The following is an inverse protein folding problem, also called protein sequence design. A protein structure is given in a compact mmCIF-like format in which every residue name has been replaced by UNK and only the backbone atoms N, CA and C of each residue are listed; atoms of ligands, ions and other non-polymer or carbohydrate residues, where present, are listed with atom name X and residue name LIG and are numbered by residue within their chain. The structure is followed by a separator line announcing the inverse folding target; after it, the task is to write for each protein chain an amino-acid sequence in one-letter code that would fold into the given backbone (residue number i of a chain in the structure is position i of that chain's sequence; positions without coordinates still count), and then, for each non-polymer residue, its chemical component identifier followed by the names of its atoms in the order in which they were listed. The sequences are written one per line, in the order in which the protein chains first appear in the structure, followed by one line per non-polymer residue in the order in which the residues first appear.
data_IF_430517801162
#
_entry.id   IF_430517801162
#
_cell.length_a   1.000
_cell.length_b   1.000
_cell.length_c   1.000
_cell.angle_alpha   90.00
_cell.angle_beta   90.00
_cell.angle_gamma   90.00
#
_symmetry.space_group_name_H-M   'P 1'
#
loop_
_entity.id
_entity.type
_entity.pdbx_description
1 polymer ?
#
# COMPACT_ATOMS: atom_id res chain seq x y z
N UNK A 1 -22.88 -5.01 18.93
CA UNK A 1 -21.45 -5.43 18.99
C UNK A 1 -20.76 -4.84 17.25
N UNK A 2 -20.14 -3.66 17.56
CA UNK A 2 -19.08 -3.67 16.44
C UNK A 2 -18.20 -4.65 16.48
N UNK A 3 -18.25 -5.01 14.92
CA UNK A 3 -17.29 -5.52 14.54
C UNK A 3 -16.11 -4.44 14.50
N UNK A 4 -15.15 -4.78 14.93
CA UNK A 4 -13.73 -4.30 15.06
C UNK A 4 -13.33 -4.13 13.33
N UNK A 5 -13.27 -3.43 12.90
CA UNK A 5 -13.12 -3.60 11.26
C UNK A 5 -11.64 -3.53 11.21
N UNK A 6 -10.81 -5.19 10.86
CA UNK A 6 -9.98 -5.52 11.45
C UNK A 6 -9.16 -4.06 9.59
N UNK A 7 -8.27 -3.56 10.32
CA UNK A 7 -7.91 -2.46 9.42
C UNK A 7 -6.84 -3.06 8.58
N UNK A 8 -7.06 -2.64 7.34
CA UNK A 8 -6.20 -3.23 5.96
C UNK A 8 -5.50 -2.64 6.09
N UNK A 9 -4.08 -3.09 5.66
CA UNK A 9 -2.94 -2.51 4.86
C UNK A 9 -2.80 -1.47 4.56
N UNK A 10 -3.40 -1.92 3.00
CA UNK A 10 -3.48 -0.70 1.61
C UNK A 10 -4.35 0.31 2.19
N UNK A 11 -5.56 0.60 2.99
CA UNK A 11 -6.30 1.05 3.83
C UNK A 11 -5.17 2.30 5.02
N UNK A 12 -4.35 1.52 5.71
CA UNK A 12 -3.47 2.45 6.30
C UNK A 12 -2.74 3.12 5.83
N UNK A 13 -1.77 2.68 4.74
CA UNK A 13 -0.81 3.10 3.94
C UNK A 13 -1.31 4.19 3.30
N UNK A 14 -2.68 4.20 2.81
CA UNK A 14 -3.83 4.83 2.19
C UNK A 14 -3.75 6.70 3.03
N UNK A 15 -4.08 6.15 4.40
CA UNK A 15 -4.64 7.48 5.45
C UNK A 15 -3.44 7.77 5.68
N UNK A 16 -2.01 6.70 6.51
CA UNK A 16 -1.06 7.52 7.14
C UNK A 16 0.16 8.12 6.06
N UNK A 17 0.47 7.65 4.90
CA UNK A 17 1.47 7.02 4.58
C UNK A 17 0.77 7.97 2.66
N UNK A 18 0.03 7.77 2.28
CA UNK A 18 -0.49 8.40 0.74
C UNK A 18 -1.12 9.99 0.85
N UNK A 19 -2.16 9.86 1.93
CA UNK A 19 -2.42 11.15 2.24
C UNK A 19 -1.75 12.21 3.17
N UNK A 20 -1.35 13.24 2.82
CA UNK A 20 -1.17 14.36 3.85
C UNK A 20 -2.00 14.62 4.69
N UNK A 21 -1.53 15.48 5.84
CA UNK A 21 -2.60 15.94 6.90
C UNK A 21 -3.82 16.29 6.70
N UNK A 22 -3.80 17.22 5.34
CA UNK A 22 -4.82 18.04 4.69
C UNK A 22 -5.76 17.29 3.88
N UNK A 23 -5.41 15.71 4.28
CA UNK A 23 -5.74 14.59 2.98
C UNK A 23 -6.01 15.23 1.27
N UNK A 24 -4.56 15.95 1.05
CA UNK A 24 -3.94 15.85 -0.03
C UNK A 24 -3.04 14.55 -0.79
N UNK A 25 -3.36 14.26 -2.09
CA UNK A 25 -2.36 13.37 -2.51
C UNK A 25 -0.91 14.60 -3.35
N UNK A 26 -0.11 13.97 -2.38
CA UNK A 26 1.59 14.72 -3.11
C UNK A 26 1.26 14.86 -4.54
N UNK A 27 1.86 16.29 -5.32
CA UNK A 27 1.94 15.46 -6.81
C UNK A 27 3.09 15.07 -7.18
N UNK A 28 3.93 15.03 -6.56
CA UNK A 28 5.40 14.66 -6.54
C UNK A 28 6.05 13.77 -5.79
N UNK A 29 5.03 12.79 -5.22
CA UNK A 29 5.73 11.75 -4.42
C UNK A 29 5.42 10.33 -5.56
N UNK A 30 6.11 10.21 -6.44
CA UNK A 30 5.93 8.84 -7.45
C UNK A 30 6.39 7.75 -6.59
N UNK A 31 6.92 7.93 -5.71
CA UNK A 31 7.72 6.46 -4.77
C UNK A 31 6.42 5.72 -4.30
N UNK A 32 5.28 6.63 -3.93
CA UNK A 32 3.74 5.91 -3.06
C UNK A 32 3.07 5.45 -3.79
N UNK A 33 3.11 5.63 -5.07
CA UNK A 33 2.20 4.63 -5.73
C UNK A 33 2.85 3.29 -5.89
N UNK A 34 4.10 2.96 -5.66
CA UNK A 34 5.02 1.35 -5.49
C UNK A 34 4.40 1.40 -4.38
N UNK A 35 4.47 2.16 -3.15
CA UNK A 35 4.30 1.78 -1.95
C UNK A 35 2.82 1.10 -1.86
N UNK A 36 1.76 1.85 -2.26
CA UNK A 36 0.32 1.63 -2.48
C UNK A 36 0.56 0.30 -3.04
N UNK A 37 0.75 -0.29 -4.38
CA UNK A 37 1.38 -1.67 -4.97
C UNK A 37 1.37 -2.79 -3.72
N UNK A 38 2.33 -2.39 -3.14
CA UNK A 38 3.21 -2.73 -2.49
C UNK A 38 2.21 -3.76 -1.16
N UNK A 39 1.56 -2.52 -0.77
CA UNK A 39 0.93 -3.02 0.29
C UNK A 39 -0.12 -3.94 -0.34
N UNK A 40 -1.06 -3.72 -1.16
CA UNK A 40 -1.67 -4.62 -2.45
C UNK A 40 -1.21 -5.91 -1.73
N UNK A 41 -0.13 -6.16 -2.53
CA UNK A 41 0.46 -7.44 -2.43
C UNK A 41 0.96 -7.99 -1.34
N UNK A 42 1.51 -7.12 -0.20
CA UNK A 42 1.68 -7.67 1.00
C UNK A 42 0.54 -8.36 1.45
N UNK A 43 -0.72 -7.47 1.57
CA UNK A 43 -1.90 -8.06 2.38
C UNK A 43 -2.43 -9.06 1.50
N UNK A 44 -2.21 -9.00 0.63
CA UNK A 44 -2.97 -10.47 -0.51
C UNK A 44 -2.02 -11.67 -0.14
N UNK A 45 -0.28 -11.50 -0.02
CA UNK A 45 0.26 -12.12 0.80
C UNK A 45 -0.07 -12.73 2.07
N UNK A 46 -0.35 -12.54 2.83
CA UNK A 46 -0.55 -12.31 4.50
C UNK A 46 -1.75 -12.82 4.37
N UNK A 47 -3.14 -12.63 3.94
CA UNK A 47 -4.37 -13.34 3.99
C UNK A 47 -4.34 -14.93 3.00
N UNK A 48 -2.71 -15.14 2.30
CA UNK A 48 -2.67 -16.15 1.67
C UNK A 48 -3.44 -16.53 0.41
N UNK A 49 -3.80 -15.63 0.21
CA UNK A 49 -3.98 -15.34 -1.62
C UNK A 49 -3.34 -15.62 -2.29
N UNK A 50 -1.80 -15.02 -2.42
CA UNK A 50 -0.73 -15.19 -3.22
C UNK A 50 0.86 -15.66 -2.35
N UNK A 51 1.47 -16.66 -3.34
CA UNK A 51 2.53 -17.15 -2.86
C UNK A 51 3.70 -16.60 -4.19
N UNK A 52 4.50 -16.91 -3.46
CA UNK A 52 6.06 -17.24 -5.29
C UNK A 52 6.09 -18.70 -5.25
N UNK A 53 6.57 -18.72 -6.72
CA UNK A 53 7.28 -20.28 -7.10
C UNK A 53 8.42 -19.57 -8.48
N UNK A 54 9.06 -19.91 -7.85
CA UNK A 54 10.79 -19.67 -8.27
C UNK A 54 10.93 -17.96 -8.46
N UNK A 55 10.43 -17.33 -7.58
CA UNK A 55 10.56 -16.10 -7.71
C UNK A 55 9.95 -15.64 -8.64
N UNK A 56 8.50 -15.81 -9.02
CA UNK A 56 7.48 -15.44 -9.65
C UNK A 56 6.11 -15.29 -8.49
N UNK A 57 5.37 -14.41 -8.24
CA UNK A 57 3.93 -14.19 -7.71
C UNK A 57 2.90 -14.85 -8.65
N UNK A 58 2.32 -15.48 -7.69
CA UNK A 58 1.17 -17.00 -8.10
C UNK A 58 0.33 -16.50 -7.31
N UNK A 59 -1.00 -16.67 -7.80
CA UNK A 59 -2.07 -16.76 -7.02
C UNK A 59 -3.21 -17.96 -6.83
N UNK A 60 -3.30 -18.11 -5.70
CA UNK A 60 -4.34 -18.96 -5.07
C UNK A 60 -5.36 -19.69 -5.56
N UNK A 61 -5.55 -20.63 -5.94
CA UNK A 61 -7.13 -20.90 -6.85
C UNK A 61 -8.36 -21.18 -5.41
N UNK A 62 -9.37 -20.31 -5.54
CA UNK A 62 -10.80 -20.45 -5.01
C UNK A 62 -11.30 -19.63 -4.26
N UNK A 63 -10.26 -19.09 -3.38
CA UNK A 63 -10.11 -17.56 -2.42
C UNK A 63 -10.43 -16.64 -3.48
N UNK A 64 -11.57 -15.33 -2.79
CA UNK A 64 -11.13 -14.45 -3.16
C UNK A 64 -11.39 -13.35 -1.63
N UNK A 65 -10.64 -12.51 -1.95
CA UNK A 65 -10.65 -11.10 -1.11
C UNK A 65 -12.02 -10.48 -0.55
N UNK A 66 -12.08 -10.19 0.60
CA UNK A 66 -13.81 -9.53 0.77
C UNK A 66 -13.64 -7.87 0.26
N UNK A 67 -12.12 -7.33 0.10
CA UNK A 67 -11.89 -6.14 -0.40
C UNK A 67 -12.08 -6.06 -1.80
N UNK A 68 -12.30 -5.15 -2.44
CA UNK A 68 -12.89 -5.25 -3.97
C UNK A 68 -11.63 -4.97 -4.49
N UNK A 69 -10.43 -3.87 -4.05
CA UNK A 69 -9.39 -3.37 -4.86
C UNK A 69 -8.40 -4.71 -4.83
N UNK A 70 -8.53 -5.22 -3.98
CA UNK A 70 -7.60 -6.80 -3.84
C UNK A 70 -7.88 -7.82 -4.54
N UNK A 71 -9.58 -7.56 -4.51
CA UNK A 71 -10.10 -8.60 -5.67
C UNK A 71 -9.93 -8.73 -7.34
N UNK A 72 -9.72 -6.94 -7.28
CA UNK A 72 -9.10 -6.87 -8.69
C UNK A 72 -8.00 -6.86 -9.05
N UNK A 73 -7.13 -6.95 -8.43
CA UNK A 73 -5.84 -7.23 -8.40
C UNK A 73 -5.88 -8.98 -8.23
N UNK A 74 -6.31 -9.70 -7.79
CA UNK A 74 -5.90 -10.72 -7.89
C UNK A 74 -6.57 -11.65 -9.28
N UNK A 75 -7.78 -10.70 -9.63
CA UNK A 75 -8.17 -11.92 -10.95
C UNK A 75 -7.34 -11.26 -11.65
N UNK A 76 -6.34 -9.77 -11.77
CA UNK A 76 -5.33 -9.55 -12.90
C UNK A 76 -3.98 -10.32 -12.47
N UNK A 77 -3.75 -11.01 -11.30
CA UNK A 77 -2.86 -11.85 -11.38
C UNK A 77 -2.98 -13.35 -11.51
N UNK A 78 -4.15 -14.15 -11.67
CA UNK A 78 -4.41 -14.58 -12.06
C UNK A 78 -4.62 -14.75 -13.78
N UNK A 79 -5.20 -13.82 -14.60
CA UNK A 79 -5.66 -14.17 -15.52
C UNK A 79 -4.31 -13.42 -16.64
N UNK A 80 -2.90 -13.50 -15.76
CA UNK A 80 -1.91 -13.07 -16.38
C UNK A 80 -1.01 -14.84 -17.46
N UNK A 81 -1.02 -13.80 -18.75
CA UNK A 81 -0.45 -14.67 -19.87
C UNK A 81 1.02 -15.30 -18.91
N UNK A 82 2.09 -14.30 -18.45
CA UNK A 82 3.21 -14.89 -18.37
C UNK A 82 3.26 -14.25 -16.53
N UNK A 83 4.13 -15.14 -16.02
CA UNK A 83 4.76 -15.21 -14.94
C UNK A 83 5.53 -13.94 -14.98
N UNK A 84 5.02 -13.28 -13.28
CA UNK A 84 6.24 -12.21 -13.01
C UNK A 84 6.53 -11.77 -11.45
N UNK A 85 7.53 -11.10 -11.94
CA UNK A 85 8.57 -10.99 -10.67
C UNK A 85 7.55 -10.01 -9.19
N UNK A 86 7.80 -9.82 -8.17
CA UNK A 86 7.45 -8.93 -7.25
C UNK A 86 7.41 -7.41 -8.15
N UNK A 87 8.89 -6.78 -8.37
CA UNK A 87 9.01 -5.80 -8.92
C UNK A 87 8.07 -5.41 -10.17
N UNK A 88 7.86 -6.56 -11.35
CA UNK A 88 7.20 -6.41 -12.46
C UNK A 88 5.59 -6.09 -11.85
N UNK A 89 4.92 -6.92 -10.71
CA UNK A 89 3.66 -6.61 -10.48
C UNK A 89 4.08 -5.39 -9.53
N UNK A 90 4.60 -4.96 -8.73
CA UNK A 90 4.51 -3.36 -8.13
C UNK A 90 4.39 -2.54 -9.18
N UNK A 91 5.22 -2.44 -10.14
CA UNK A 91 5.34 -1.48 -11.33
C UNK A 91 4.04 -1.51 -12.00
N UNK A 92 3.41 -2.98 -12.56
CA UNK A 92 2.35 -2.76 -13.31
C UNK A 92 0.84 -2.46 -12.45
N UNK A 93 0.80 -2.42 -11.29
CA UNK A 93 -0.30 -1.99 -10.09
C UNK A 93 -0.13 -1.06 -9.92
N UNK A 94 1.00 -0.09 -9.51
CA UNK A 94 1.09 1.31 -9.29
C UNK A 94 0.78 2.47 -10.27
N UNK A 95 0.38 2.04 -11.57
CA UNK A 95 -0.40 2.70 -12.11
C UNK A 95 -2.46 2.75 -11.92
N UNK A 96 -2.37 4.01 -10.82
CA UNK A 96 -3.62 3.54 -10.85
C UNK A 96 -4.36 3.14 -9.56
N UNK A 97 -3.01 2.42 -8.37
CA UNK A 97 -3.19 2.35 -7.36
C UNK A 97 -4.34 3.06 -6.10
N UNK A 98 -4.17 3.98 -6.04
CA UNK A 98 -4.32 5.60 -5.52
C UNK A 98 -6.22 5.31 -6.00
N UNK A 99 -6.15 5.27 -7.29
CA UNK A 99 -7.53 5.36 -7.70
C UNK A 99 -8.73 3.93 -7.39
N UNK A 100 -8.22 2.75 -7.62
CA UNK A 100 -8.60 1.49 -6.78
C UNK A 100 -9.18 2.08 -5.46
N UNK A 101 -7.87 2.47 -4.67
CA UNK A 101 -8.57 2.08 -3.09
C UNK A 101 -9.11 3.39 -2.49
N UNK A 102 -9.00 4.49 -3.47
CA UNK A 102 -9.67 5.13 -2.47
C UNK A 102 -11.32 5.52 -3.22
N UNK A 103 -11.21 4.73 -4.47
CA UNK A 103 -12.91 4.26 -4.60
C UNK A 103 -13.69 3.31 -3.30
N UNK A 104 -12.99 2.30 -3.22
CA UNK A 104 -13.17 1.33 -2.06
C UNK A 104 -13.37 2.10 -0.32
N UNK A 105 -12.20 3.14 0.04
CA UNK A 105 -12.51 3.63 0.94
C UNK A 105 -13.54 4.76 1.03
N UNK A 106 -14.26 5.20 -0.08
CA UNK A 106 -15.15 6.15 -0.41
C UNK A 106 -16.25 5.21 -0.60
N UNK A 107 -16.53 4.36 -0.80
CA UNK A 107 -17.67 3.22 -0.84
C UNK A 107 -17.68 2.89 1.14
N UNK A 108 -16.33 2.79 1.50
CA UNK A 108 -17.28 1.93 2.82
C UNK A 108 -17.07 3.42 3.86
N UNK A 109 -17.54 4.72 3.16
CA UNK A 109 -17.66 5.88 4.11
C UNK A 109 -16.23 6.48 4.75
N UNK A 110 -15.03 6.15 4.20
CA UNK A 110 -13.74 6.87 5.28
C UNK A 110 -13.52 7.62 4.64
N UNK A 111 -13.37 7.85 2.93
CA UNK A 111 -13.02 8.99 2.66
C UNK A 111 -14.19 9.62 2.11
N UNK A 112 -13.97 10.95 1.81
CA UNK A 112 -15.37 11.80 0.81
C UNK A 112 -14.36 12.20 -0.46
N UNK A 113 -14.87 12.96 -1.38
CA UNK A 113 -14.22 13.61 -2.34
C UNK A 113 -14.44 14.64 -2.28
N UNK A 114 -13.88 15.37 -1.81
CA UNK A 114 -13.95 16.99 -1.65
C UNK A 114 -14.29 17.87 -2.88
N UNK A 115 -15.40 18.25 -3.34
CA UNK A 115 -15.41 19.15 -4.38
C UNK A 115 -14.79 20.33 -4.72
N UNK A 116 -14.01 20.58 -5.44
CA UNK A 116 -13.12 21.73 -5.94
C UNK A 116 -14.06 22.80 -6.18
N UNK A 117 -13.96 24.10 -5.23
CA UNK A 117 -14.22 24.62 -5.62
C UNK A 117 -13.77 26.29 -6.22
N UNK A 118 -12.63 26.23 -6.64
CA UNK A 118 -11.80 27.38 -7.24
C UNK A 118 -10.68 26.60 -7.82
N UNK A 119 -10.41 26.95 -9.33
CA UNK A 119 -9.58 27.00 -9.82
C UNK A 119 -7.73 27.79 -9.07
N UNK A 120 -7.38 27.01 -8.19
CA UNK A 120 -6.13 27.59 -7.81
C UNK A 120 -4.77 27.42 -8.50
N UNK A 121 -3.90 27.92 -9.17
CA UNK A 121 -2.65 27.97 -9.76
C UNK A 121 -1.92 26.64 -9.19
N UNK A 122 -2.26 26.59 -8.10
CA UNK A 122 -1.32 25.45 -7.40
C UNK A 122 -1.07 23.93 -7.43
N UNK A 123 -1.94 23.16 -8.61
CA UNK A 123 -1.76 22.20 -8.85
C UNK A 123 -3.01 21.51 -8.48
N UNK A 124 -2.84 20.39 -9.79
CA UNK A 124 -4.07 19.23 -9.53
C UNK A 124 -4.51 18.55 -8.82
N UNK A 125 -3.73 18.60 -7.31
CA UNK A 125 -3.73 17.98 -6.13
C UNK A 125 -5.46 17.54 -6.17
N UNK A 126 -5.35 16.11 -5.89
CA UNK A 126 -7.03 15.64 -5.29
C UNK A 126 -6.81 15.69 -3.98
N UNK A 127 -8.25 16.41 -3.20
CA UNK A 127 -8.31 16.29 -1.54
C UNK A 127 -9.20 15.51 -1.79
N UNK A 128 -9.32 14.66 -0.45
CA UNK A 128 -9.95 13.98 0.19
C UNK A 128 -10.26 14.29 1.85
N UNK A 129 -11.43 14.37 2.31
CA UNK A 129 -12.14 14.27 3.80
C UNK A 129 -11.91 13.37 4.43
N UNK A 130 -11.19 12.45 5.39
CA UNK A 130 -11.12 12.00 6.43
C UNK A 130 -12.12 11.92 6.65
N UNK A 131 -13.48 10.99 7.13
CA UNK A 131 -14.44 11.26 7.36
C UNK A 131 -14.57 10.29 8.76
N UNK A 132 -13.36 9.26 8.92
CA UNK A 132 -13.46 8.20 9.86
C UNK A 132 -11.94 8.98 10.79
N UNK A 133 -11.78 9.91 11.64
CA UNK A 133 -10.26 10.59 12.04
C UNK A 133 -9.53 9.66 12.83
N UNK A 134 -10.70 8.96 13.91
CA UNK A 134 -9.67 7.55 14.29
C UNK A 134 -9.63 6.80 13.47
N UNK A 135 -9.61 6.19 12.59
CA UNK A 135 -8.87 5.23 11.81
C UNK A 135 -7.18 5.66 10.89
N UNK A 136 -7.52 7.09 10.85
CA UNK A 136 -6.07 7.87 10.47
C UNK A 136 -5.36 8.25 11.68
N UNK A 137 -5.71 8.76 12.77
CA UNK A 137 -5.09 8.21 13.93
C UNK A 137 -4.35 7.05 14.30
N UNK A 138 -5.25 6.33 14.30
CA UNK A 138 -4.78 4.54 14.49
C UNK A 138 -3.64 4.07 13.84
N UNK A 139 -3.67 4.47 11.71
CA UNK A 139 -2.69 3.97 11.37
C UNK A 139 -1.52 5.07 11.54
N UNK A 140 -1.41 6.39 11.76
CA UNK A 140 -0.47 6.97 12.14
C UNK A 140 0.33 6.60 13.64
N UNK A 141 -0.47 6.15 14.06
CA UNK A 141 0.03 5.26 15.59
C UNK A 141 1.12 4.06 15.25
N UNK A 142 0.18 3.60 14.26
CA UNK A 142 0.86 2.52 13.90
C UNK A 142 2.08 2.34 13.17
N UNK A 143 2.42 3.35 12.31
CA UNK A 143 3.55 3.34 11.74
C UNK A 143 4.41 4.01 12.72
N UNK A 144 4.02 4.57 13.99
CA UNK A 144 5.38 5.17 15.02
C UNK A 144 5.83 3.74 16.21
N UNK A 145 5.58 2.66 15.60
CA UNK A 145 6.21 1.52 16.26
C UNK A 145 5.93 1.09 17.72
N UNK A 146 5.69 2.27 18.40
CA UNK A 146 5.52 2.32 19.85
C UNK A 146 4.30 1.56 20.68
N UNK A 147 3.57 1.00 20.35
CA UNK A 147 1.86 0.48 20.60
C UNK A 147 1.70 -1.24 20.01
N UNK A 148 2.31 -1.37 18.53
CA UNK A 148 1.89 -2.79 18.32
C UNK A 148 2.92 -3.30 17.54
N UNK A 149 3.45 -4.73 18.10
CA UNK A 149 4.25 -5.29 17.29
C UNK A 149 3.89 -6.24 16.48
N UNK A 150 2.48 -5.82 15.91
CA UNK A 150 2.10 -6.59 14.91
C UNK A 150 2.38 -6.93 13.95
N UNK A 151 2.29 -8.00 12.84
CA UNK A 151 2.72 -8.35 11.69
C UNK A 151 2.47 -6.69 10.51
N UNK A 152 0.70 -6.40 10.91
CA UNK A 152 0.61 -5.58 10.05
C UNK A 152 1.09 -4.20 10.37
N UNK A 153 1.97 -3.19 11.22
CA UNK A 153 2.41 -2.57 11.61
C UNK A 153 3.37 -2.36 11.17
N UNK A 154 4.47 -3.77 11.58
CA UNK A 154 5.37 -3.63 10.37
C UNK A 154 5.72 -3.63 9.22
N UNK A 155 4.88 -3.87 8.54
CA UNK A 155 4.47 -3.95 7.06
C UNK A 155 4.14 -2.72 7.21
N UNK A 156 3.72 -2.00 7.54
CA UNK A 156 2.92 -0.85 7.16
C UNK A 156 4.59 -0.02 7.53
N UNK A 157 5.25 -0.28 8.51
CA UNK A 157 6.49 0.73 9.09
C UNK A 157 7.57 0.45 7.48
N UNK A 158 7.53 -0.65 7.59
CA UNK A 158 8.37 -0.90 6.62
C UNK A 158 8.11 -0.76 5.08
N UNK A 159 6.96 -0.65 4.57
CA UNK A 159 6.66 -0.13 3.23
C UNK A 159 6.63 1.49 3.50
N UNK A 160 6.35 1.94 4.66
CA UNK A 160 6.45 3.78 4.25
C UNK A 160 8.26 4.02 4.62
N UNK A 161 8.88 3.20 5.29
CA UNK A 161 10.29 3.52 4.74
C UNK A 161 11.05 3.43 3.30
N UNK A 162 10.77 2.70 3.10
CA UNK A 162 10.87 2.11 1.86
C UNK A 162 10.56 3.17 0.56
N UNK A 163 9.34 3.66 0.64
CA UNK A 163 8.84 5.01 0.36
C UNK A 163 9.58 6.22 0.51
N UNK A 164 10.35 6.52 1.48
CA UNK A 164 11.61 7.41 2.25
C UNK A 164 9.88 8.55 2.38
N UNK A 165 8.81 7.50 3.31
CA UNK A 165 7.64 8.68 3.72
C UNK A 165 7.64 8.51 5.47
N UNK A 166 8.43 7.76 5.54
CA UNK A 166 9.09 8.11 7.48
C UNK A 166 10.70 7.09 7.34
N UNK A 167 10.96 7.69 8.69
CA UNK A 167 12.33 6.94 9.27
C UNK A 167 12.45 5.78 9.74
N UNK A 168 13.22 4.56 8.70
CA UNK A 168 13.55 3.75 9.49
C UNK A 168 13.54 3.53 11.06
N UNK A 169 12.75 2.84 11.92
CA UNK A 169 13.38 2.90 13.31
C UNK A 169 14.04 1.43 13.62
N UNK A 170 13.86 0.49 12.40
CA UNK A 170 14.23 -0.71 13.26
C UNK A 170 15.55 -0.69 11.49
N UNK A 171 16.54 -1.61 11.73
CA UNK A 171 17.43 -1.90 10.42
C UNK A 171 16.57 -2.97 9.65
N UNK A 172 16.88 -2.69 7.87
CA UNK A 172 16.34 -3.21 6.83
C UNK A 172 16.25 -4.85 7.28
N UNK A 173 17.34 -5.52 7.72
CA UNK A 173 17.64 -6.93 7.85
C UNK A 173 16.26 -7.23 8.96
N UNK A 174 16.16 -6.06 9.76
CA UNK A 174 15.07 -6.72 10.69
C UNK A 174 13.93 -6.68 10.34
N UNK A 175 13.62 -6.02 9.56
CA UNK A 175 11.68 -6.35 9.07
C UNK A 175 11.72 -6.98 8.00
N UNK A 176 13.21 -7.47 6.75
CA UNK A 176 12.90 -8.21 6.10
C UNK A 176 12.82 -9.95 6.95
N UNK A 177 13.38 -10.14 7.94
CA UNK A 177 13.18 -11.16 8.89
C UNK A 177 12.05 -11.38 9.27
N UNK A 178 11.17 -10.29 10.18
CA UNK A 178 10.12 -10.08 10.76
C UNK A 178 9.23 -10.65 9.50
N UNK A 179 9.36 -9.80 8.03
CA UNK A 179 7.91 -10.48 7.34
C UNK A 179 8.41 -11.25 6.73
N UNK A 180 9.27 -12.54 6.62
CA UNK A 180 9.86 -13.70 6.05
C UNK A 180 9.22 -14.71 7.07
N UNK A 181 8.59 -14.45 8.12
CA UNK A 181 8.55 -15.32 9.02
C UNK A 181 6.81 -15.14 9.00
N UNK A 182 5.90 -14.00 8.54
CA UNK A 182 4.79 -14.08 8.31
C UNK A 182 4.60 -14.54 7.14
N UNK A 183 5.61 -14.43 5.46
CA UNK A 183 5.42 -14.81 4.49
C UNK A 183 6.49 -14.10 3.39
N UNK A 184 6.79 -15.61 3.03
CA UNK A 184 7.68 -15.39 2.05
C UNK A 184 8.12 -14.15 0.94
N UNK A 185 6.72 -14.49 0.50
CA UNK A 185 6.31 -12.74 -0.58
C UNK A 185 6.74 -11.38 -0.09
N UNK A 186 6.39 -10.93 1.36
CA UNK A 186 6.51 -10.13 1.64
C UNK A 186 8.29 -9.11 1.85
N UNK A 187 9.04 -9.80 1.92
CA UNK A 187 10.25 -9.19 1.98
C UNK A 187 10.61 -9.00 0.25
N UNK A 188 9.95 -9.86 -0.54
CA UNK A 188 10.12 -9.91 -1.89
C UNK A 188 9.97 -8.63 -2.46
N UNK A 189 8.59 -8.32 -2.11
CA UNK A 189 7.74 -7.25 -2.07
C UNK A 189 8.19 -5.80 -1.64
N UNK A 190 8.96 -5.80 -0.34
CA UNK A 190 9.55 -4.63 0.00
C UNK A 190 10.83 -4.73 -0.32
N UNK A 191 11.63 -4.75 -1.00
CA UNK A 191 12.76 -5.02 -1.51
C UNK A 191 12.33 -4.56 -3.32
N UNK A 192 11.37 -5.12 -3.88
CA UNK A 192 10.91 -4.70 -5.27
C UNK A 192 10.11 -2.75 -5.35
N UNK A 193 9.31 -2.56 -4.03
CA UNK A 193 8.84 -1.51 -4.23
C UNK A 193 10.16 -0.68 -4.05
N UNK A 194 10.93 -0.68 -2.72
CA UNK A 194 12.64 0.08 -2.73
C UNK A 194 13.22 0.22 -3.90
N UNK A 195 13.69 -0.81 -4.69
CA UNK A 195 14.22 -0.71 -6.00
C UNK A 195 13.28 0.17 -6.88
N UNK A 196 12.02 -0.06 -6.95
CA UNK A 196 11.17 0.91 -8.11
C UNK A 196 11.01 2.27 -7.45
N UNK A 197 11.02 2.57 -6.37
CA UNK A 197 11.30 3.98 -5.55
C UNK A 197 12.65 4.49 -5.59
N UNK A 198 13.90 3.52 -5.80
CA UNK A 198 15.29 4.04 -5.97
C UNK A 198 15.00 4.68 -7.82
N UNK A 199 14.98 3.38 -8.37
CA UNK A 199 15.35 3.96 -9.80
C UNK A 199 13.77 5.06 -10.64
N UNK A 200 12.77 5.56 -9.76
CA UNK A 200 12.31 6.32 -10.03
C UNK A 200 12.72 7.72 -9.91
N UNK A 201 13.19 7.90 -9.07
CA UNK A 201 13.79 9.03 -8.58
C UNK A 201 15.29 9.24 -9.67
N UNK A 202 16.12 8.13 -9.86
CA UNK A 202 16.87 8.27 -10.57
C UNK A 202 16.42 9.17 -12.31
N UNK A 203 15.60 8.14 -12.55
CA UNK A 203 15.17 8.88 -13.94
C UNK A 203 14.47 10.54 -13.87
N UNK A 204 14.05 10.82 -12.67
CA UNK A 204 13.49 12.20 -12.69
C UNK A 204 14.72 13.70 -13.09
N UNK A 205 15.99 12.91 -12.82
CA UNK A 205 17.14 13.67 -12.94
C UNK A 205 17.75 13.71 -14.48
N UNK A 206 17.30 12.85 -15.08
CA UNK A 206 17.18 13.04 -16.91
C UNK A 206 16.29 13.91 -17.36
#
# INVERSE_FOLDING_TARGET
MKTDATSSLCGDFMLAVYLDEHGRVPGYRTGLGFGLSGAMLMELALDGFIHTIDGYIVAVHGAQPRDRALGEVLVRIRSSRTLRTASEWVRALSVGAHKRLSADLIAEGVLVRTPRRWPSAAGRARRYDVLRGEGRDAAVRSLGGTADSSGHSIALAALASACGAASADREWSEYEAILRSMSPVCPQVLTAVADCVWRGALSSWT
#
